data_IF_191578236313
#
_entry.id   IF_191578236313
#
_cell.length_a   1.000
_cell.length_b   1.000
_cell.length_c   1.000
_cell.angle_alpha   90.00
_cell.angle_beta   90.00
_cell.angle_gamma   90.00
#
_symmetry.space_group_name_H-M   'P 1'
#
loop_
_entity.id
_entity.type
_entity.pdbx_description
1 polymer ?
#
# COMPACT_ATOMS: atom_id res chain seq x y z
N UNK A 1 -13.89 14.88 -18.38
CA UNK A 1 -12.82 14.66 -18.06
C UNK A 1 -11.21 15.00 -17.96
N UNK A 2 -10.29 14.95 -17.25
CA UNK A 2 -9.78 15.60 -16.54
C UNK A 2 -7.82 14.88 -16.98
N UNK A 3 -7.65 15.69 -18.35
CA UNK A 3 -6.93 14.54 -18.82
C UNK A 3 -5.53 14.35 -18.21
N UNK A 4 -4.70 15.00 -17.43
CA UNK A 4 -3.59 14.59 -16.19
C UNK A 4 -3.67 13.72 -15.43
N UNK A 5 -5.20 13.28 -14.53
CA UNK A 5 -5.49 12.33 -14.01
C UNK A 5 -5.40 10.64 -14.77
N UNK A 6 -5.59 10.74 -15.73
CA UNK A 6 -5.89 9.47 -16.59
C UNK A 6 -5.19 8.08 -16.41
N UNK A 7 -4.02 8.95 -15.76
CA UNK A 7 -2.91 7.64 -15.26
C UNK A 7 -3.48 7.49 -13.76
N UNK A 8 -4.10 7.66 -13.06
CA UNK A 8 -4.59 7.40 -11.51
C UNK A 8 -5.96 6.83 -11.74
N UNK A 9 -6.59 6.60 -13.08
CA UNK A 9 -7.42 6.28 -12.96
C UNK A 9 -7.26 4.57 -12.67
N UNK A 10 -6.44 3.59 -13.33
CA UNK A 10 -6.11 2.62 -12.70
C UNK A 10 -5.52 1.89 -11.53
N UNK A 11 -5.33 2.95 -10.75
CA UNK A 11 -4.81 2.90 -9.33
C UNK A 11 -5.59 3.04 -8.59
N UNK A 12 -6.46 4.29 -8.69
CA UNK A 12 -7.86 4.37 -7.56
C UNK A 12 -9.15 3.51 -7.86
N UNK A 13 -8.99 2.64 -9.46
CA UNK A 13 -10.17 1.29 -9.54
C UNK A 13 -9.41 0.29 -9.09
N UNK A 14 -8.40 -0.04 -9.18
CA UNK A 14 -7.79 -1.58 -8.66
C UNK A 14 -7.21 -1.12 -7.25
N UNK A 15 -6.47 -0.77 -6.64
CA UNK A 15 -6.36 -0.76 -5.32
C UNK A 15 -6.70 -1.60 -4.40
N UNK A 16 -7.37 -2.41 -4.23
CA UNK A 16 -8.62 -2.80 -3.27
C UNK A 16 -8.67 -4.00 -4.10
N UNK A 17 -8.50 -4.48 -5.01
CA UNK A 17 -7.82 -5.73 -5.45
C UNK A 17 -6.98 -6.72 -4.49
N UNK A 18 -6.72 -8.11 -4.31
CA UNK A 18 -5.73 -8.37 -3.38
C UNK A 18 -5.31 -9.09 -4.67
N UNK A 19 -4.25 -9.65 -4.58
CA UNK A 19 -2.87 -10.31 -4.93
C UNK A 19 -3.20 -11.78 -5.32
N UNK A 20 -4.41 -12.71 -4.83
CA UNK A 20 -4.83 -14.01 -4.60
C UNK A 20 -5.84 -13.92 -5.47
N UNK A 21 -6.96 -12.66 -6.08
CA UNK A 21 -7.70 -13.11 -6.55
C UNK A 21 -9.59 -12.29 -6.14
N UNK A 22 -9.41 -12.36 -4.70
CA UNK A 22 -10.23 -12.40 -3.49
C UNK A 22 -10.53 -10.67 -3.36
N UNK A 23 -9.78 -9.62 -3.70
CA UNK A 23 -10.33 -8.36 -4.13
C UNK A 23 -11.43 -8.26 -4.83
N UNK A 24 -11.50 -6.87 -4.86
CA UNK A 24 -12.70 -6.29 -5.11
C UNK A 24 -12.06 -4.91 -6.02
N UNK A 25 -12.86 -4.25 -6.97
CA UNK A 25 -14.07 -4.66 -7.78
C UNK A 25 -14.09 -5.96 -8.76
N UNK A 26 -13.41 -6.31 -9.32
CA UNK A 26 -13.11 -6.97 -10.83
C UNK A 26 -12.57 -8.25 -10.31
N UNK A 27 -12.05 -8.71 -8.72
CA UNK A 27 -11.10 -9.70 -8.83
C UNK A 27 -10.02 -10.33 -9.61
N UNK A 28 -9.11 -9.15 -9.73
CA UNK A 28 -8.42 -9.05 -10.57
C UNK A 28 -7.22 -10.17 -9.51
N UNK A 29 -6.27 -10.78 -10.31
CA UNK A 29 -5.26 -11.83 -9.87
C UNK A 29 -3.59 -11.15 -10.41
N UNK A 30 -2.57 -11.77 -9.42
CA UNK A 30 -1.37 -11.26 -9.94
C UNK A 30 -0.95 -10.58 -10.53
N UNK A 31 -0.56 -10.45 -11.71
CA UNK A 31 0.00 -9.40 -12.42
C UNK A 31 -1.41 -8.97 -13.36
N UNK A 32 -2.90 -9.23 -13.52
CA UNK A 32 -3.74 -8.35 -14.10
C UNK A 32 -4.35 -7.12 -13.62
N UNK A 33 -3.59 -6.96 -11.89
CA UNK A 33 -3.52 -6.25 -11.18
C UNK A 33 -2.53 -4.53 -11.66
N UNK A 34 -3.13 -3.93 -12.10
CA UNK A 34 -1.78 -2.47 -12.37
C UNK A 34 -0.77 -2.69 -11.89
N UNK A 35 0.43 -2.20 -11.77
CA UNK A 35 1.55 -2.19 -11.13
C UNK A 35 1.32 -1.15 -10.09
N UNK A 36 0.64 0.50 -10.54
CA UNK A 36 0.61 1.06 -9.69
C UNK A 36 -0.44 0.87 -8.83
N UNK A 37 -1.79 0.25 -8.42
CA UNK A 37 -2.26 -0.28 -7.57
C UNK A 37 -1.80 -1.60 -6.78
N UNK A 38 -1.08 -2.35 -6.93
CA UNK A 38 -0.17 -3.51 -6.59
C UNK A 38 1.01 -2.69 -5.40
N UNK A 39 1.36 -1.42 -5.97
CA UNK A 39 2.40 -0.55 -5.24
C UNK A 39 1.60 0.43 -3.78
N UNK A 40 0.50 0.90 -4.75
CA UNK A 40 -0.36 1.74 -3.78
C UNK A 40 -1.35 1.29 -2.79
N UNK A 41 -1.91 -0.49 -2.71
CA UNK A 41 -2.04 -1.44 -2.05
C UNK A 41 -1.47 -1.60 -0.79
N UNK A 42 0.04 -1.35 -0.69
CA UNK A 42 0.98 -1.70 0.28
C UNK A 42 1.84 -0.53 0.99
N UNK A 43 1.03 0.42 0.34
CA UNK A 43 1.29 1.57 1.07
C UNK A 43 0.16 1.92 1.59
N UNK A 44 -0.98 2.18 1.26
CA UNK A 44 -1.87 2.48 1.93
C UNK A 44 -2.22 1.72 3.34
N UNK A 45 -2.40 0.05 2.98
CA UNK A 45 -2.14 -0.33 4.37
C UNK A 45 -1.02 0.13 5.09
N UNK A 46 0.02 -0.03 5.19
CA UNK A 46 1.18 0.52 5.55
C UNK A 46 1.06 1.89 6.47
N UNK A 47 0.42 3.27 5.88
CA UNK A 47 0.19 4.27 6.16
C UNK A 47 -1.35 4.17 6.96
N UNK A 48 -2.38 3.35 6.71
CA UNK A 48 -3.53 3.01 7.42
C UNK A 48 -3.16 2.33 8.84
N UNK A 49 -1.73 1.66 8.92
CA UNK A 49 -1.58 0.99 10.68
C UNK A 49 -0.97 2.16 10.92
N UNK A 50 -0.28 2.81 10.39
CA UNK A 50 0.67 3.52 11.45
C UNK A 50 0.31 5.00 11.64
N UNK A 51 -0.81 5.80 11.09
CA UNK A 51 -1.03 6.64 11.79
C UNK A 51 -2.70 6.56 12.24
N UNK A 52 -2.64 7.44 13.39
CA UNK A 52 -3.43 7.17 14.11
C UNK A 52 -5.34 8.00 13.66
N UNK A 53 -6.21 7.04 13.66
CA UNK A 53 -7.43 7.23 13.11
C UNK A 53 -8.44 7.41 14.31
N UNK A 54 -9.63 7.77 13.92
CA UNK A 54 -10.59 8.23 15.43
C UNK A 54 -10.94 6.85 16.13
N UNK A 55 -10.76 5.76 15.42
CA UNK A 55 -11.32 4.25 16.18
C UNK A 55 -10.00 3.60 16.12
N UNK A 56 -8.60 3.79 15.93
CA UNK A 56 -7.67 3.00 15.90
C UNK A 56 -6.17 4.10 16.10
N UNK A 57 -5.81 3.24 17.35
CA UNK A 57 -4.16 3.56 17.19
C UNK A 57 -3.17 3.16 16.27
N UNK A 58 -2.66 3.98 16.02
CA UNK A 58 -1.39 4.04 15.29
C UNK A 58 -0.30 2.64 16.07
N UNK A 59 0.14 1.48 15.39
CA UNK A 59 1.08 0.77 16.03
C UNK A 59 2.81 1.22 15.25
N UNK A 60 3.49 0.50 15.79
CA UNK A 60 5.17 0.88 14.83
C UNK A 60 5.09 -0.01 13.71
N UNK A 61 6.19 0.80 12.95
CA UNK A 61 6.66 0.87 11.94
C UNK A 61 6.90 -1.20 11.67
N UNK A 62 7.64 -1.32 12.91
CA UNK A 62 8.12 -3.21 12.83
C UNK A 62 7.18 -3.81 12.52
N UNK A 63 6.19 -3.41 13.35
CA UNK A 63 4.86 -4.32 13.19
C UNK A 63 4.00 -4.13 12.06
N UNK A 64 3.54 -2.93 11.74
CA UNK A 64 3.46 -2.47 9.94
C UNK A 64 3.97 -3.97 9.14
N UNK A 65 5.45 -3.56 9.05
CA UNK A 65 5.86 -4.08 8.18
C UNK A 65 6.25 -5.89 8.53
N UNK A 66 6.00 -5.95 9.73
CA UNK A 66 5.36 -8.08 9.72
C UNK A 66 4.08 -7.79 9.74
N UNK A 67 3.48 -7.33 9.49
CA UNK A 67 2.20 -7.41 8.74
C UNK A 67 1.73 -7.21 7.08
N UNK A 68 2.20 -6.60 6.83
CA UNK A 68 2.79 -6.94 5.67
C UNK A 68 3.27 -7.62 4.89
N UNK A 69 4.70 -8.52 4.87
CA UNK A 69 5.20 -9.53 5.18
C UNK A 69 4.55 -10.41 5.29
N UNK A 70 3.58 -10.74 6.01
CA UNK A 70 2.69 -11.83 6.96
C UNK A 70 1.70 -11.89 5.31
N UNK A 71 1.33 -10.55 4.98
CA UNK A 71 0.08 -10.89 3.64
C UNK A 71 1.26 -10.98 2.28
N UNK A 72 1.95 -11.02 2.28
CA UNK A 72 2.94 -11.09 0.80
C UNK A 72 2.15 -12.41 -0.05
N UNK A 73 1.84 -12.83 -1.49
CA UNK A 73 1.50 -13.53 -1.62
C UNK A 73 -0.11 -13.38 -1.82
N UNK A 74 -1.11 -13.23 -0.58
CA UNK A 74 -2.12 -13.26 -0.78
C UNK A 74 -3.37 -11.83 -0.64
N UNK A 75 -2.71 -11.04 0.52
CA UNK A 75 -3.73 -9.55 -0.05
C UNK A 75 -2.44 -8.86 -1.19
N UNK A 76 -1.06 -8.79 -1.37
CA UNK A 76 0.08 -7.79 -1.67
C UNK A 76 0.57 -8.92 -2.69
N UNK A 77 0.84 -7.89 -3.84
CA UNK A 77 2.51 -8.83 -4.58
C UNK A 77 3.89 -8.69 -3.65
N UNK A 78 4.14 -9.97 -3.91
CA UNK A 78 5.43 -10.52 -3.27
C UNK A 78 6.79 -9.64 -3.56
N UNK A 79 6.80 -9.33 -4.84
CA UNK A 79 8.19 -8.48 -5.63
C UNK A 79 7.61 -6.80 -4.75
N UNK A 80 6.55 -6.44 -4.79
CA UNK A 80 6.27 -4.81 -4.19
C UNK A 80 6.63 -5.30 -3.00
N UNK A 81 6.31 -6.22 -2.19
CA UNK A 81 6.67 -6.09 -0.19
C UNK A 81 8.03 -6.16 -0.41
N UNK A 82 8.81 -7.29 -0.79
CA UNK A 82 10.07 -7.43 -0.72
C UNK A 82 10.83 -6.29 -0.93
N UNK A 83 10.52 -5.06 -2.11
CA UNK A 83 10.46 -4.08 -2.21
C UNK A 83 10.22 -3.15 -1.21
N UNK A 84 9.51 -2.72 -1.09
CA UNK A 84 9.22 -2.49 0.10
C UNK A 84 9.65 -2.54 1.66
N UNK A 85 9.95 -3.25 1.77
CA UNK A 85 11.21 -3.78 3.07
C UNK A 85 12.85 -3.33 3.11
N UNK A 86 12.80 -3.53 1.62
CA UNK A 86 14.43 -3.11 1.56
C UNK A 86 14.63 -1.85 2.14
N UNK A 87 13.54 -0.79 2.07
CA UNK A 87 13.02 0.66 2.43
C UNK A 87 13.25 0.51 4.10
N UNK A 88 14.73 1.73 4.47
CA UNK A 88 14.90 1.88 5.88
C UNK A 88 14.21 2.12 6.54
N UNK A 89 13.53 2.01 7.86
CA UNK A 89 12.78 2.84 8.58
C UNK A 89 12.97 4.18 8.68
N UNK A 90 14.19 4.50 8.41
CA UNK A 90 14.69 6.14 8.94
C UNK A 90 13.92 7.01 7.46
N UNK A 91 13.82 6.36 6.41
CA UNK A 91 13.08 6.94 4.65
C UNK A 91 11.96 7.23 5.50
N UNK A 92 10.94 6.50 5.97
CA UNK A 92 9.79 6.81 6.56
C UNK A 92 9.65 7.88 7.64
N UNK A 93 10.33 7.83 8.33
CA UNK A 93 10.42 8.88 9.80
C UNK A 93 10.70 10.10 9.43
N UNK A 94 11.78 10.02 7.87
CA UNK A 94 11.67 11.64 7.71
C UNK A 94 11.11 12.04 6.67
N UNK A 95 10.13 10.83 5.73
CA UNK A 95 8.93 11.49 4.75
C UNK A 95 8.09 11.87 6.70
N UNK A 96 7.64 11.19 7.34
CA UNK A 96 6.63 11.69 7.99
C UNK A 96 7.06 12.87 9.29
N UNK A 97 8.40 13.55 9.15
CA UNK A 97 8.59 14.70 9.72
C UNK A 97 8.19 15.60 8.52
N UNK A 98 8.58 15.40 7.31
CA UNK A 98 8.66 16.61 6.17
C UNK A 98 7.17 16.89 6.29
N UNK A 99 6.25 15.42 6.19
CA UNK A 99 4.87 15.74 5.98
C UNK A 99 4.01 16.79 7.16
N UNK A 100 4.79 16.92 8.32
CA UNK A 100 3.84 17.34 9.37
C UNK A 100 4.40 18.76 9.45
N UNK A 101 5.62 19.51 8.64
CA UNK A 101 5.96 20.68 8.82
C UNK A 101 5.05 21.37 7.41
N UNK A 102 4.78 22.33 8.22
CA UNK A 102 3.94 23.42 7.68
C UNK A 102 4.44 24.31 6.42
#
# INVERSE_FOLDING_TARGET
RIPFLRGAVPVVYCHHERWDGTGYPRRLKDEEIPLGARIFAVVDAFDAMTFDRPYSVAIPFDAARTEIRRCAGTHFDPAVVETFLSIPESVFEEIRRRSAEP
#
